data_IF_521609333433
#
_entry.id   IF_521609333433
#
_cell.length_a   1.000
_cell.length_b   1.000
_cell.length_c   1.000
_cell.angle_alpha   90.00
_cell.angle_beta   90.00
_cell.angle_gamma   90.00
#
_symmetry.space_group_name_H-M   'P 1'
#
loop_
_entity.id
_entity.type
_entity.pdbx_description
1 polymer ?
#
# COMPACT_ATOMS: atom_id res chain seq x y z
N UNK A 1 -10.74 -8.41 -41.79
CA UNK A 1 -10.51 -8.82 -40.75
C UNK A 1 -9.54 -10.15 -41.30
N UNK A 2 -8.61 -10.67 -40.62
CA UNK A 2 -8.06 -12.28 -40.29
C UNK A 2 -8.97 -13.16 -39.98
N UNK A 3 -8.98 -14.31 -40.85
CA UNK A 3 -9.50 -15.71 -40.13
C UNK A 3 -9.05 -16.26 -39.48
N UNK A 4 -7.65 -16.40 -39.41
CA UNK A 4 -6.75 -16.83 -38.46
C UNK A 4 -6.23 -16.07 -37.39
N UNK A 5 -7.10 -15.11 -36.61
CA UNK A 5 -6.48 -14.82 -35.53
C UNK A 5 -6.09 -15.55 -34.49
N UNK A 6 -5.43 -14.75 -34.04
CA UNK A 6 -4.35 -13.71 -33.73
C UNK A 6 -3.86 -13.04 -34.82
N UNK A 7 -3.17 -13.99 -35.78
CA UNK A 7 -2.47 -14.14 -36.69
C UNK A 7 -2.74 -13.76 -37.97
N UNK A 8 -1.43 -13.03 -38.58
CA UNK A 8 -1.81 -12.25 -40.06
C UNK A 8 -2.11 -13.92 -41.26
N UNK A 9 -3.44 -13.52 -41.58
CA UNK A 9 -3.00 -14.66 -42.99
C UNK A 9 -3.80 -13.94 -44.17
N UNK A 10 -3.47 -12.75 -44.26
CA UNK A 10 -3.33 -11.26 -45.54
C UNK A 10 -5.54 -11.42 -46.00
N UNK A 11 -5.98 -11.81 -45.00
CA UNK A 11 -7.41 -11.82 -45.01
C UNK A 11 -8.20 -10.36 -44.43
N UNK A 12 -6.73 -9.55 -43.82
CA UNK A 12 -7.47 -8.44 -42.95
C UNK A 12 -7.30 -6.99 -44.53
N UNK A 13 -6.65 -7.23 -45.72
CA UNK A 13 -6.90 -6.47 -46.38
C UNK A 13 -7.94 -5.92 -47.08
N UNK A 14 -7.88 -4.81 -46.79
CA UNK A 14 -9.22 -3.92 -47.41
C UNK A 14 -9.67 -3.59 -46.40
N UNK A 15 -9.92 -4.12 -44.86
CA UNK A 15 -10.53 -3.94 -43.68
C UNK A 15 -9.59 -2.49 -43.25
N UNK A 16 -8.88 -2.10 -43.09
CA UNK A 16 -8.60 -0.33 -41.98
C UNK A 16 -8.32 -1.09 -41.39
N UNK A 17 -7.60 -2.43 -41.48
CA UNK A 17 -7.03 -2.97 -39.92
C UNK A 17 -5.84 -3.63 -40.48
N UNK A 18 -4.92 -2.40 -39.55
CA UNK A 18 -3.41 -3.24 -40.49
C UNK A 18 -2.75 -3.97 -39.45
N UNK A 19 -1.70 -5.13 -39.45
CA UNK A 19 -1.29 -6.02 -38.57
C UNK A 19 0.01 -5.28 -38.04
N UNK A 20 -0.30 -5.58 -36.69
CA UNK A 20 0.92 -5.19 -35.72
C UNK A 20 2.29 -6.39 -35.52
N UNK A 21 3.37 -5.76 -36.27
CA UNK A 21 4.66 -6.18 -35.71
C UNK A 21 5.23 -7.22 -34.63
N UNK A 22 4.94 -8.23 -33.70
CA UNK A 22 5.73 -8.63 -33.41
C UNK A 22 6.58 -9.58 -32.59
N UNK A 23 7.61 -9.20 -32.19
CA UNK A 23 8.57 -10.71 -31.85
C UNK A 23 8.83 -10.73 -29.99
N UNK A 24 8.62 -11.90 -29.82
CA UNK A 24 9.11 -12.05 -28.32
C UNK A 24 10.17 -12.27 -28.19
N UNK A 25 11.14 -11.97 -26.90
CA UNK A 25 12.43 -12.02 -26.79
C UNK A 25 12.64 -13.40 -26.17
N UNK A 26 11.86 -13.81 -24.72
CA UNK A 26 11.41 -14.80 -24.37
C UNK A 26 10.44 -16.18 -24.71
N UNK A 27 11.29 -17.21 -24.97
CA UNK A 27 9.64 -18.48 -25.02
C UNK A 27 9.06 -18.44 -23.60
N UNK A 28 8.22 -17.98 -23.37
CA UNK A 28 7.45 -17.94 -22.31
C UNK A 28 5.91 -17.64 -22.89
N UNK A 29 4.65 -18.50 -21.94
CA UNK A 29 3.52 -18.53 -22.17
C UNK A 29 2.98 -17.28 -21.94
N UNK A 30 2.42 -16.67 -23.10
CA UNK A 30 1.42 -15.45 -23.36
C UNK A 30 0.00 -15.23 -23.80
N UNK A 31 -1.23 -14.77 -23.35
CA UNK A 31 -2.08 -14.43 -23.61
C UNK A 31 -2.06 -13.22 -24.71
N UNK A 32 -2.94 -14.03 -26.06
CA UNK A 32 -2.84 -12.49 -27.30
C UNK A 32 -4.57 -11.86 -27.38
N UNK A 33 -4.30 -11.00 -27.57
CA UNK A 33 -5.70 -10.16 -27.81
C UNK A 33 -6.44 -11.00 -29.25
N UNK A 34 -7.79 -11.20 -29.26
CA UNK A 34 -8.41 -11.63 -30.27
C UNK A 34 -9.57 -10.55 -30.27
N UNK A 35 -10.28 -9.92 -29.34
CA UNK A 35 -11.03 -9.04 -29.77
C UNK A 35 -11.04 -7.58 -30.18
N UNK A 36 -9.17 -6.87 -30.53
CA UNK A 36 -8.92 -6.05 -30.91
C UNK A 36 -9.42 -4.36 -30.14
N UNK A 37 -9.75 -5.40 -29.11
CA UNK A 37 -10.11 -4.19 -28.16
C UNK A 37 -9.15 -3.65 -26.58
N UNK A 38 -7.79 -4.65 -27.12
CA UNK A 38 -7.03 -4.23 -26.02
C UNK A 38 -6.36 -2.92 -25.75
N UNK A 39 -5.94 -2.31 -24.64
CA UNK A 39 -5.31 -1.25 -24.53
C UNK A 39 -3.43 -1.54 -24.28
N UNK A 40 -3.30 -2.89 -23.86
CA UNK A 40 -2.22 -3.79 -24.05
C UNK A 40 -1.82 -4.35 -25.29
N UNK A 41 -1.72 -4.18 -26.47
CA UNK A 41 -2.05 -5.36 -27.90
C UNK A 41 -0.13 -5.02 -28.16
N UNK A 42 0.07 -6.65 -28.28
CA UNK A 42 -0.61 -7.30 -28.80
C UNK A 42 -1.68 -8.39 -27.66
N UNK A 43 -1.48 -8.21 -26.56
CA UNK A 43 -1.81 -8.90 -25.39
C UNK A 43 -3.10 -8.94 -24.56
N UNK A 44 -3.61 -9.54 -24.04
CA UNK A 44 -4.92 -9.86 -23.44
C UNK A 44 -4.77 -8.81 -22.13
N UNK A 45 -5.57 -7.52 -21.87
CA UNK A 45 -5.68 -7.05 -21.25
C UNK A 45 -6.88 -7.24 -20.03
N UNK A 46 -7.81 -8.10 -20.33
CA UNK A 46 -9.16 -8.18 -20.27
C UNK A 46 -10.28 -7.24 -20.44
N UNK A 47 -9.84 -6.24 -20.94
CA UNK A 47 -10.82 -5.33 -22.22
C UNK A 47 -11.78 -5.93 -22.66
N UNK A 48 -11.87 -7.27 -22.93
CA UNK A 48 -12.86 -7.93 -23.72
C UNK A 48 -14.32 -7.80 -22.81
N UNK A 49 -14.33 -7.39 -21.73
CA UNK A 49 -15.08 -7.55 -20.64
C UNK A 49 -16.38 -6.08 -20.21
N UNK A 50 -15.61 -5.50 -21.13
CA UNK A 50 -16.29 -4.17 -21.33
C UNK A 50 -17.00 -4.09 -22.80
N UNK A 51 -16.97 -4.77 -23.32
CA UNK A 51 -17.36 -4.42 -24.84
C UNK A 51 -18.99 -4.98 -24.60
N UNK A 52 -19.40 -5.13 -23.62
CA UNK A 52 -21.29 -5.48 -23.38
C UNK A 52 -21.80 -5.98 -24.77
N UNK A 53 -22.87 -5.38 -25.17
CA UNK A 53 -23.81 -5.97 -25.89
C UNK A 53 -23.03 -5.41 -27.45
N UNK A 54 -21.74 -4.91 -27.63
CA UNK A 54 -21.24 -4.36 -28.85
C UNK A 54 -21.07 -6.21 -30.17
N UNK A 55 -21.73 -6.04 -31.05
CA UNK A 55 -21.14 -6.78 -32.26
C UNK A 55 -20.27 -7.12 -33.50
N UNK A 56 -19.77 -8.24 -33.59
CA UNK A 56 -18.83 -8.09 -34.31
C UNK A 56 -18.74 -7.14 -35.91
N UNK A 57 -17.61 -6.04 -35.95
CA UNK A 57 -18.39 -4.78 -36.73
C UNK A 57 -18.37 -3.42 -36.11
N UNK A 58 -18.90 -3.71 -34.48
CA UNK A 58 -18.71 -2.07 -34.16
C UNK A 58 -17.34 -1.45 -33.79
N UNK A 59 -17.80 -0.18 -33.78
CA UNK A 59 -16.43 0.71 -32.92
C UNK A 59 -16.00 0.12 -31.70
N UNK A 60 -14.72 0.18 -31.69
CA UNK A 60 -13.95 -0.37 -30.46
C UNK A 60 -14.25 1.15 -29.77
N UNK A 61 -14.84 0.92 -28.38
CA UNK A 61 -15.00 2.12 -27.82
C UNK A 61 -13.75 2.37 -27.24
N UNK A 62 -13.14 3.62 -27.11
CA UNK A 62 -11.67 4.16 -27.35
C UNK A 62 -11.34 4.50 -25.83
N UNK A 63 -10.45 3.43 -25.56
CA UNK A 63 -10.01 3.25 -24.23
C UNK A 63 -8.75 4.51 -24.17
N UNK A 64 -9.31 5.14 -23.17
CA UNK A 64 -8.17 6.48 -23.04
C UNK A 64 -6.80 6.03 -22.77
N UNK A 65 -6.00 5.26 -23.51
CA UNK A 65 -4.42 5.53 -23.37
C UNK A 65 -4.19 3.81 -24.05
N UNK A 66 -2.96 4.15 -25.04
CA UNK A 66 -2.03 3.29 -25.62
C UNK A 66 -1.13 2.90 -24.35
N UNK A 67 -1.66 1.71 -23.23
CA UNK A 67 -1.19 1.28 -22.17
C UNK A 67 -1.96 0.62 -21.56
N UNK A 68 -1.41 -0.46 -20.31
CA UNK A 68 -2.02 -1.53 -19.12
C UNK A 68 -2.58 0.14 -18.05
N UNK A 69 -3.25 -0.25 -17.99
CA UNK A 69 -4.29 0.99 -17.30
C UNK A 69 -3.00 1.12 -15.70
N UNK A 70 -3.64 2.70 -14.93
CA UNK A 70 -3.00 3.03 -13.78
C UNK A 70 -2.97 2.49 -12.45
N UNK A 71 -2.41 1.57 -11.93
CA UNK A 71 -2.69 1.08 -10.58
C UNK A 71 -2.52 2.30 -9.77
N UNK A 72 -4.19 2.52 -9.04
CA UNK A 72 -4.25 3.41 -8.13
C UNK A 72 -4.36 2.68 -6.73
N UNK A 73 -3.99 3.09 -5.52
CA UNK A 73 -4.35 2.75 -4.25
C UNK A 73 -5.78 2.85 -3.94
N UNK A 74 -6.38 1.58 -3.07
CA UNK A 74 -7.51 1.30 -2.66
C UNK A 74 -7.87 1.41 -1.19
N UNK A 75 -8.68 1.26 -0.63
CA UNK A 75 -8.63 1.15 0.48
C UNK A 75 -8.20 -0.77 1.31
N UNK A 76 -8.92 -1.63 0.19
CA UNK A 76 -8.84 -2.86 0.43
C UNK A 76 -7.39 -3.16 -0.14
N UNK A 77 -7.04 -2.59 -1.39
CA UNK A 77 -5.28 -3.13 -1.62
C UNK A 77 -4.45 -1.59 -1.62
N UNK A 78 -3.96 -0.68 -0.71
CA UNK A 78 -3.04 0.16 -0.79
C UNK A 78 -2.06 0.26 -1.06
N UNK A 79 -1.35 -1.46 -0.80
CA UNK A 79 0.11 -1.16 -1.75
C UNK A 79 0.28 -1.57 -3.26
N UNK A 80 -0.94 -1.17 -4.12
CA UNK A 80 -1.15 -1.92 -5.49
C UNK A 80 -0.29 -0.61 -6.15
N UNK A 81 -0.26 0.24 -6.14
CA UNK A 81 0.79 1.04 -7.10
C UNK A 81 2.23 0.83 -6.82
N UNK A 82 2.38 0.55 -5.59
CA UNK A 82 3.76 0.50 -5.20
C UNK A 82 3.96 -1.12 -5.68
N UNK A 83 3.45 -1.56 -5.71
CA UNK A 83 4.02 -3.15 -6.51
C UNK A 83 4.51 -2.99 -7.59
N UNK A 84 3.41 -2.33 -8.79
CA UNK A 84 3.29 -1.73 -9.57
C UNK A 84 4.73 -1.34 -10.29
N UNK A 85 4.89 0.68 -9.54
CA UNK A 85 6.25 0.50 -9.45
C UNK A 85 7.45 -0.21 -9.51
N UNK A 86 7.43 -0.94 -8.44
CA UNK A 86 8.55 -1.64 -8.21
C UNK A 86 9.01 -2.74 -9.18
N UNK A 87 7.70 -3.04 -9.80
CA UNK A 87 7.82 -4.29 -11.00
C UNK A 87 8.29 -3.71 -12.21
N UNK A 88 7.84 -2.11 -12.41
CA UNK A 88 8.34 -1.51 -14.08
C UNK A 88 9.85 -0.89 -13.23
N UNK A 89 10.30 -0.26 -12.46
CA UNK A 89 11.62 0.48 -12.48
C UNK A 89 12.43 -0.30 -11.69
N UNK A 90 12.02 -1.54 -10.36
CA UNK A 90 12.59 -2.02 -9.63
C UNK A 90 13.38 -1.57 -8.67
N UNK A 91 14.41 -1.83 -7.91
CA UNK A 91 15.16 -1.18 -6.76
C UNK A 91 16.05 0.19 -7.73
N UNK A 92 15.79 0.51 -8.68
CA UNK A 92 17.15 1.53 -9.52
C UNK A 92 16.80 2.46 -9.01
N UNK A 93 15.45 3.01 -8.82
CA UNK A 93 15.04 4.38 -8.44
C UNK A 93 15.27 4.83 -7.19
N UNK A 94 14.74 3.77 -6.09
CA UNK A 94 14.54 3.25 -4.70
C UNK A 94 16.28 3.41 -3.86
N UNK A 95 16.80 2.92 -4.88
CA UNK A 95 18.11 2.48 -4.08
C UNK A 95 18.00 0.69 -3.50
N UNK A 96 19.44 0.06 -3.45
CA UNK A 96 19.30 -0.79 -2.51
C UNK A 96 18.45 -1.16 -1.56
N UNK A 97 18.35 -0.28 -0.68
CA UNK A 97 17.42 -0.43 0.47
C UNK A 97 15.79 -0.25 -0.14
N UNK A 98 15.94 0.11 -0.85
CA UNK A 98 14.47 0.80 -0.95
C UNK A 98 14.18 2.05 -0.66
N UNK A 99 12.71 2.54 -0.50
CA UNK A 99 12.28 3.68 0.80
C UNK A 99 12.63 3.17 2.29
N UNK A 100 13.13 3.80 2.70
CA UNK A 100 13.94 3.70 4.33
C UNK A 100 12.53 5.13 4.66
N UNK A 101 11.72 4.62 5.58
CA UNK A 101 10.94 5.30 6.63
C UNK A 101 11.08 4.48 8.24
N UNK A 102 10.32 5.99 9.10
CA UNK A 102 10.35 5.39 10.57
C UNK A 102 9.20 4.38 10.09
N UNK A 103 9.50 3.30 10.84
CA UNK A 103 8.30 2.18 11.20
C UNK A 103 7.28 3.35 12.41
N UNK A 104 6.26 3.07 11.42
CA UNK A 104 5.19 3.57 11.94
C UNK A 104 4.50 2.82 12.12
N UNK A 105 3.34 2.63 13.20
CA UNK A 105 1.66 2.23 13.26
C UNK A 105 0.73 2.75 12.13
N UNK A 106 0.41 2.46 11.60
CA UNK A 106 -1.04 3.58 10.90
C UNK A 106 -2.14 3.91 11.99
N UNK A 107 -2.06 5.29 11.40
CA UNK A 107 -2.61 6.08 12.50
C UNK A 107 -4.16 5.40 12.49
N UNK A 108 -4.93 5.62 11.14
CA UNK A 108 -6.14 4.74 10.60
C UNK A 108 -6.16 3.60 12.17
N UNK A 109 -5.33 2.50 12.12
CA UNK A 109 -5.65 1.27 12.98
C UNK A 109 -5.60 1.59 14.17
N UNK A 110 -4.98 2.79 15.08
CA UNK A 110 -4.91 2.93 16.11
C UNK A 110 -6.62 3.65 16.90
N UNK A 111 -6.50 3.31 18.41
CA UNK A 111 -7.76 4.17 19.14
C UNK A 111 -7.65 5.18 19.24
N UNK A 112 -9.19 6.04 18.69
CA UNK A 112 -8.52 7.76 19.03
C UNK A 112 -8.87 8.29 20.53
N UNK A 113 -8.61 8.87 20.93
CA UNK A 113 -9.18 9.81 22.46
C UNK A 113 -10.74 9.84 22.23
N UNK A 114 -11.16 9.95 21.26
CA UNK A 114 -12.50 9.99 21.24
C UNK A 114 -13.36 9.06 21.20
N UNK A 115 -12.45 8.00 21.10
CA UNK A 115 -13.31 6.65 21.18
C UNK A 115 -13.21 5.87 23.14
N UNK A 116 -12.64 6.96 23.49
CA UNK A 116 -12.09 6.44 25.09
C UNK A 116 -13.48 7.49 26.11
N UNK A 117 -14.44 6.12 26.64
CA UNK A 117 -15.07 6.91 27.61
C UNK A 117 -14.15 6.66 28.71
N UNK A 118 -13.85 8.05 30.37
CA UNK A 118 -13.37 7.68 31.25
C UNK A 118 -14.47 7.58 32.10
N UNK A 119 -14.98 6.30 32.95
CA UNK A 119 -15.97 6.42 33.76
C UNK A 119 -15.90 7.25 35.10
N UNK A 120 -15.88 8.01 35.79
CA UNK A 120 -15.86 8.07 36.84
C UNK A 120 -16.15 7.36 38.05
N UNK A 121 -15.59 6.90 39.16
CA UNK A 121 -15.98 6.22 40.39
C UNK A 121 -16.89 6.90 40.64
N UNK A 122 -18.55 5.98 40.63
CA UNK A 122 -19.82 6.41 40.80
C UNK A 122 -20.40 5.96 42.20
N UNK A 123 -20.49 4.60 42.60
CA UNK A 123 -21.61 3.88 43.77
C UNK A 123 -20.58 3.07 44.14
N UNK A 124 -19.53 1.74 43.12
CA UNK A 124 -18.69 0.97 43.94
C UNK A 124 -17.63 1.47 44.16
N UNK A 125 -17.15 2.51 44.36
CA UNK A 125 -15.79 2.86 44.86
C UNK A 125 -16.25 4.24 45.11
N UNK A 126 -16.25 4.97 46.44
CA UNK A 126 -16.27 6.40 46.75
C UNK A 126 -15.18 7.07 46.11
N UNK A 127 -15.18 8.20 45.54
CA UNK A 127 -14.39 9.09 45.16
C UNK A 127 -13.36 9.61 46.59
N UNK A 128 -12.15 9.56 46.06
CA UNK A 128 -11.38 10.60 46.70
C UNK A 128 -11.75 12.15 47.14
N UNK A 129 -11.02 12.41 48.51
CA UNK A 129 -10.98 13.68 49.06
C UNK A 129 -9.93 14.60 47.88
N UNK A 130 -10.26 15.91 47.81
CA UNK A 130 -9.44 16.71 47.24
C UNK A 130 -8.29 16.47 47.33
N UNK A 131 -7.59 16.47 48.95
CA UNK A 131 -6.06 16.49 49.18
C UNK A 131 -5.84 15.17 49.73
N UNK A 132 -6.81 13.82 49.60
CA UNK A 132 -6.22 12.35 49.71
C UNK A 132 -4.75 12.46 48.38
N UNK A 133 -3.66 12.28 49.18
CA UNK A 133 -2.63 11.93 48.60
C UNK A 133 -2.67 10.61 47.40
N UNK A 134 -2.65 10.85 46.02
CA UNK A 134 -2.56 9.52 45.07
C UNK A 134 -0.95 9.66 44.78
N UNK A 135 -0.40 8.47 44.65
CA UNK A 135 0.55 7.87 44.00
C UNK A 135 0.32 7.72 42.49
N UNK A 136 1.24 8.11 41.62
CA UNK A 136 1.56 7.95 40.20
C UNK A 136 3.07 6.86 40.10
N UNK A 137 3.58 6.21 41.39
CA UNK A 137 4.83 5.43 41.45
C UNK A 137 4.30 4.26 40.21
N UNK A 138 5.23 3.87 39.54
CA UNK A 138 5.00 2.18 39.14
C UNK A 138 6.14 1.40 38.78
N UNK A 139 5.92 0.47 38.92
CA UNK A 139 7.06 -0.54 38.91
C UNK A 139 7.30 -1.40 37.86
N UNK A 140 7.48 -1.13 36.64
CA UNK A 140 7.61 -2.32 35.37
C UNK A 140 8.43 -3.48 35.60
N UNK A 141 7.65 -4.90 35.36
CA UNK A 141 8.32 -5.91 35.49
C UNK A 141 9.00 -5.88 36.68
N UNK A 142 7.80 -6.02 37.76
CA UNK A 142 8.14 -6.55 39.01
C UNK A 142 8.95 -7.81 39.47
N UNK A 143 8.87 -8.53 38.63
CA UNK A 143 9.07 -9.92 38.83
C UNK A 143 10.44 -10.21 38.01
N UNK A 144 11.19 -8.94 37.63
CA UNK A 144 12.43 -9.00 36.96
C UNK A 144 13.01 -9.10 37.55
N UNK A 145 14.52 -9.87 37.22
CA UNK A 145 15.98 -9.26 38.04
C UNK A 145 16.04 -8.24 38.71
N UNK A 146 15.74 -7.47 37.68
CA UNK A 146 15.95 -5.86 37.86
C UNK A 146 14.47 -4.94 36.72
N UNK A 147 13.99 -4.72 38.11
CA UNK A 147 12.70 -4.07 38.05
C UNK A 147 13.04 -2.69 37.50
N UNK A 148 11.73 -1.83 36.94
CA UNK A 148 11.97 -0.43 36.74
C UNK A 148 11.00 0.30 37.65
N UNK A 149 11.60 1.28 38.19
CA UNK A 149 10.84 1.61 38.99
C UNK A 149 10.74 3.32 38.54
N UNK A 150 9.17 4.25 38.21
CA UNK A 150 9.45 5.09 37.71
C UNK A 150 8.30 5.98 38.80
N UNK A 151 8.75 7.47 39.07
CA UNK A 151 7.87 8.36 39.99
C UNK A 151 6.40 8.46 39.42
N UNK A 152 6.18 8.46 38.13
CA UNK A 152 5.08 8.86 37.21
C UNK A 152 5.09 7.61 36.06
N UNK A 153 3.55 7.31 35.26
CA UNK A 153 3.54 6.50 34.24
C UNK A 153 4.16 6.46 33.13
N UNK A 154 4.81 7.23 33.41
CA UNK A 154 5.55 8.10 31.60
C UNK A 154 7.24 7.71 31.92
N UNK A 155 7.48 6.93 29.96
CA UNK A 155 8.83 6.94 30.04
C UNK A 155 9.37 7.25 28.38
N UNK A 156 10.73 7.61 28.25
CA UNK A 156 11.38 7.69 27.03
C UNK A 156 11.21 6.38 26.17
N UNK A 157 10.78 5.94 25.31
CA UNK A 157 11.09 4.36 24.82
C UNK A 157 12.51 4.56 24.08
N UNK A 158 12.88 3.50 23.63
CA UNK A 158 13.73 3.04 22.32
C UNK A 158 13.84 3.91 21.54
N UNK A 159 14.58 4.34 20.33
CA UNK A 159 14.52 4.82 19.64
C UNK A 159 15.67 4.54 18.25
N UNK A 160 15.00 4.26 17.29
CA UNK A 160 15.86 4.05 16.05
C UNK A 160 17.25 4.55 16.04
N UNK A 161 18.23 4.00 15.57
CA UNK A 161 19.32 4.50 15.48
C UNK A 161 19.16 5.58 14.18
N UNK A 162 20.33 6.83 13.95
CA UNK A 162 20.21 7.80 13.15
C UNK A 162 18.80 8.74 13.05
N UNK A 163 17.99 8.09 14.34
CA UNK A 163 16.23 8.92 14.37
C UNK A 163 17.06 10.27 14.98
N UNK A 164 17.65 10.48 15.56
CA UNK A 164 17.93 11.96 16.52
C UNK A 164 19.34 12.21 16.72
N UNK A 165 19.54 13.63 16.56
CA UNK A 165 21.48 13.82 17.07
C UNK A 165 21.66 13.38 18.82
N UNK A 166 23.23 13.20 19.06
CA UNK A 166 23.64 13.11 20.00
C UNK A 166 22.87 14.03 21.24
N UNK A 167 22.76 15.16 21.13
CA UNK A 167 22.66 16.17 21.65
C UNK A 167 21.05 15.96 22.46
N UNK A 168 20.44 15.65 21.41
CA UNK A 168 18.87 15.27 21.61
C UNK A 168 18.63 14.16 22.56
N UNK A 169 19.55 12.77 22.42
CA UNK A 169 19.26 11.93 23.15
C UNK A 169 19.50 12.25 24.48
N UNK A 170 20.72 13.02 24.55
CA UNK A 170 21.44 13.21 25.65
C UNK A 170 20.76 13.99 26.42
N UNK A 171 19.79 15.63 26.22
CA UNK A 171 18.63 15.78 26.52
C UNK A 171 17.82 15.00 27.38
N UNK A 172 17.33 14.21 26.60
CA UNK A 172 16.10 12.94 26.67
C UNK A 172 16.49 12.61 28.17
N UNK A 173 17.44 11.73 27.77
CA UNK A 173 17.79 10.97 28.98
C UNK A 173 18.61 11.21 30.07
N UNK A 174 19.05 12.92 29.93
CA UNK A 174 18.83 13.63 31.63
C UNK A 174 17.18 14.23 31.98
N UNK A 175 16.25 14.54 31.10
CA UNK A 175 15.02 15.09 31.36
C UNK A 175 14.18 14.03 31.49
N UNK A 176 13.93 12.57 31.18
CA UNK A 176 13.35 11.33 31.66
C UNK A 176 14.13 10.67 33.29
#
# INVERSE_FOLDING_TARGET
RSKQQPFCDGSHRGTGIEPLAFQSENAKDAHLCQCKASGNAPYCDGSHTRLGDLKVGDPVPVTAGDGPPEATPTPEEPTVARIHDMARNGLSQTGQHGPVGAMGVPRKDLPHWDDIQVLPAQMARKPLLDNAPVSSDITIGPRAEKPLTLAIPLFVSDMSFGALSLEAKVAMARGA
#
